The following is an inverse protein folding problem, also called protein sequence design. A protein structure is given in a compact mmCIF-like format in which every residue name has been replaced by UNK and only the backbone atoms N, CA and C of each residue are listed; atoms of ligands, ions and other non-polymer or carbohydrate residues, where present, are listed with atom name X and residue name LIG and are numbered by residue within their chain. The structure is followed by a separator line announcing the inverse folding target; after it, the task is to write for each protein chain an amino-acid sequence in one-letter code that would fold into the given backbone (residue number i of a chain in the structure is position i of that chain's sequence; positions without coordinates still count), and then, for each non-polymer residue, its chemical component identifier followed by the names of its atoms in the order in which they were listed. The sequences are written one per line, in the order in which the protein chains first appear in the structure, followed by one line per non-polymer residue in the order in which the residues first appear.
data_IF_680764292984
#
_entry.id   IF_680764292984
#
_cell.length_a   1.000
_cell.length_b   1.000
_cell.length_c   1.000
_cell.angle_alpha   90.00
_cell.angle_beta   90.00
_cell.angle_gamma   90.00
#
_symmetry.space_group_name_H-M   'P 1'
#
loop_
_entity.id
_entity.type
_entity.pdbx_description
1 polymer ?
#
# COMPACT_ATOMS: atom_id res chain seq x y z
N UNK A 1 16.85 13.76 -11.33
CA UNK A 1 15.80 13.36 -10.48
C UNK A 1 15.57 13.68 -8.88
N UNK A 2 14.90 14.16 -8.43
CA UNK A 2 15.21 13.47 -6.79
C UNK A 2 13.79 13.28 -6.13
N UNK A 3 14.04 12.69 -5.49
CA UNK A 3 13.53 11.22 -4.71
C UNK A 3 13.76 12.06 -3.22
N UNK A 4 12.52 11.99 -2.47
CA UNK A 4 12.16 12.10 -1.11
C UNK A 4 12.38 10.97 -0.68
N UNK A 5 13.39 11.27 0.64
CA UNK A 5 13.22 9.40 1.62
C UNK A 5 13.84 10.44 3.11
N UNK A 6 12.98 9.39 3.84
CA UNK A 6 13.32 9.92 5.09
C UNK A 6 13.74 8.47 6.53
N UNK A 7 14.94 8.44 7.32
CA UNK A 7 15.26 6.94 7.88
C UNK A 7 15.09 6.04 6.97
N UNK A 8 15.73 5.78 5.48
CA UNK A 8 16.34 5.04 4.85
C UNK A 8 17.46 4.07 4.77
N UNK A 9 17.83 3.38 5.10
CA UNK A 9 19.04 2.72 4.74
C UNK A 9 19.14 2.18 2.84
N UNK A 10 20.06 3.14 2.38
CA UNK A 10 20.12 3.00 1.11
C UNK A 10 20.75 1.49 0.97
N UNK A 11 20.52 0.14 0.40
CA UNK A 11 21.27 -0.79 -0.34
C UNK A 11 21.62 -0.72 -1.41
N UNK A 12 20.87 -0.48 -2.46
CA UNK A 12 21.15 -0.67 -3.71
C UNK A 12 20.26 0.70 -4.71
N UNK A 13 20.86 1.44 -6.04
CA UNK A 13 20.21 2.09 -6.70
C UNK A 13 20.42 1.07 -8.40
N UNK A 14 19.75 1.47 -8.96
CA UNK A 14 20.08 0.74 -10.36
C UNK A 14 19.01 1.87 -11.63
N UNK A 15 19.24 2.37 -12.34
CA UNK A 15 18.47 2.64 -13.84
C UNK A 15 18.73 1.72 -14.95
N UNK A 16 17.90 1.38 -15.31
CA UNK A 16 17.83 0.06 -16.39
C UNK A 16 18.55 -0.83 -16.50
N UNK A 17 18.10 -1.19 -14.78
CA UNK A 17 18.84 -2.76 -14.89
C UNK A 17 20.73 -2.25 -14.72
N UNK A 18 20.92 -1.72 -14.64
CA UNK A 18 22.61 -0.92 -14.47
C UNK A 18 22.56 -0.20 -12.58
N UNK A 19 23.47 -0.93 -12.14
CA UNK A 19 23.58 -0.44 -10.47
C UNK A 19 24.32 0.97 -10.77
N UNK A 20 24.05 1.99 -9.74
CA UNK A 20 24.95 2.88 -9.69
C UNK A 20 26.21 2.59 -8.76
N UNK A 21 26.93 3.27 -9.14
CA UNK A 21 28.11 3.57 -7.87
C UNK A 21 28.00 4.66 -7.02
N UNK A 22 28.28 4.70 -5.91
CA UNK A 22 28.42 6.06 -4.98
C UNK A 22 28.70 7.47 -5.69
N UNK A 23 29.11 7.54 -6.43
CA UNK A 23 29.73 9.11 -7.10
C UNK A 23 28.53 9.11 -8.20
N UNK A 24 27.75 8.76 -8.57
CA UNK A 24 26.71 8.43 -9.34
C UNK A 24 25.68 9.23 -8.67
N UNK A 25 25.02 9.46 -8.08
CA UNK A 25 24.41 9.49 -7.04
C UNK A 25 24.89 10.66 -5.83
N UNK A 26 23.85 11.59 -5.64
CA UNK A 26 23.72 12.22 -3.88
C UNK A 26 22.47 11.55 -3.08
N UNK A 27 23.36 11.19 -2.09
CA UNK A 27 22.25 10.46 -0.56
C UNK A 27 22.43 12.11 0.43
N UNK A 28 21.35 12.33 0.79
CA UNK A 28 21.32 12.46 2.00
C UNK A 28 20.75 12.04 3.31
N UNK A 29 20.40 12.37 4.03
CA UNK A 29 19.34 11.67 5.19
C UNK A 29 17.57 12.28 4.83
N UNK A 30 17.55 13.28 3.73
CA UNK A 30 15.98 13.55 3.47
C UNK A 30 15.65 13.07 1.90
N UNK A 31 16.49 12.73 1.32
CA UNK A 31 16.98 13.00 -0.43
C UNK A 31 18.06 12.24 -0.65
N UNK A 32 17.11 11.41 -1.97
CA UNK A 32 17.79 10.34 -3.02
C UNK A 32 17.60 11.41 -4.67
N UNK A 33 19.37 12.01 -4.73
CA UNK A 33 19.66 12.97 -6.20
C UNK A 33 19.94 12.12 -7.28
N UNK A 34 19.29 11.62 -8.33
CA UNK A 34 20.56 10.62 -9.32
C UNK A 34 20.11 11.95 -10.71
N UNK A 35 21.49 12.58 -10.50
CA UNK A 35 21.59 13.51 -11.99
C UNK A 35 21.43 12.71 -13.55
N UNK A 36 21.16 14.00 -14.23
CA UNK A 36 21.47 13.04 -15.85
C UNK A 36 20.73 11.73 -16.26
N UNK A 37 19.22 11.58 -15.62
CA UNK A 37 18.11 10.29 -15.87
C UNK A 37 17.86 10.74 -17.36
N UNK A 38 17.52 9.62 -18.16
CA UNK A 38 16.89 9.55 -19.53
C UNK A 38 15.19 10.67 -19.12
N UNK A 39 14.85 10.82 -19.94
CA UNK A 39 13.19 11.44 -19.82
C UNK A 39 12.19 10.02 -19.60
N UNK A 40 12.91 8.53 -19.86
CA UNK A 40 12.15 7.67 -19.47
C UNK A 40 13.12 6.71 -19.17
N UNK A 41 13.04 6.20 -17.84
CA UNK A 41 14.04 4.93 -17.08
C UNK A 41 13.08 4.48 -16.81
N UNK A 42 13.78 2.47 -16.21
CA UNK A 42 12.83 2.45 -15.13
C UNK A 42 14.63 2.36 -13.96
N UNK A 43 13.69 2.68 -12.39
CA UNK A 43 14.49 3.15 -11.51
C UNK A 43 14.17 1.87 -10.36
N UNK A 44 15.05 1.36 -9.83
CA UNK A 44 15.34 0.82 -9.20
C UNK A 44 16.02 0.87 -7.50
N UNK A 45 15.48 1.05 -6.57
CA UNK A 45 16.04 1.55 -5.18
C UNK A 45 15.50 0.30 -4.30
N UNK A 46 16.40 -0.19 -3.40
CA UNK A 46 16.53 -1.63 -2.19
C UNK A 46 16.90 -0.71 -1.26
N UNK A 47 16.08 -0.40 -0.15
CA UNK A 47 16.31 0.17 0.83
C UNK A 47 15.75 -1.21 2.08
N UNK A 48 16.55 -0.93 3.40
CA UNK A 48 16.09 -1.65 4.43
C UNK A 48 15.38 -0.55 5.34
N UNK A 49 14.00 -1.00 6.37
CA UNK A 49 13.59 -0.38 7.00
C UNK A 49 13.33 -0.86 8.56
N UNK A 50 12.89 -0.45 9.43
CA UNK A 50 12.79 -0.79 10.56
C UNK A 50 11.26 -1.11 11.17
N UNK A 51 10.54 -1.35 10.66
CA UNK A 51 9.02 -1.04 10.92
C UNK A 51 8.25 -1.61 12.68
N UNK A 52 8.94 -2.65 12.71
CA UNK A 52 8.99 -2.75 14.36
C UNK A 52 9.67 -2.18 15.73
N UNK A 53 10.46 -0.82 14.80
CA UNK A 53 11.00 0.28 16.13
C UNK A 53 10.52 1.83 15.47
N UNK A 54 9.69 1.76 14.29
CA UNK A 54 9.15 2.58 13.90
C UNK A 54 8.13 3.56 15.19
N UNK A 55 8.70 4.58 15.81
CA UNK A 55 7.47 5.43 17.08
C UNK A 55 6.75 6.68 16.41
N UNK A 56 7.10 6.89 15.07
CA UNK A 56 6.78 8.18 14.19
C UNK A 56 5.30 7.94 14.40
N UNK A 57 5.21 6.45 14.00
CA UNK A 57 3.24 6.68 13.36
C UNK A 57 3.30 7.21 12.35
N UNK A 58 3.95 6.91 11.48
CA UNK A 58 4.27 7.63 10.01
C UNK A 58 5.56 6.86 8.88
N UNK A 59 4.53 6.00 7.93
CA UNK A 59 5.28 5.22 7.16
C UNK A 59 4.80 3.69 7.32
N UNK A 60 5.70 2.88 7.35
CA UNK A 60 5.62 1.32 8.10
C UNK A 60 5.55 1.30 9.28
N UNK A 61 4.29 0.98 10.21
CA UNK A 61 5.08 0.53 11.42
C UNK A 61 4.16 -0.63 12.37
N UNK A 62 4.39 -0.92 13.52
CA UNK A 62 3.70 -1.35 14.23
C UNK A 62 2.73 -1.20 14.76
N UNK A 63 1.83 -1.78 14.92
CA UNK A 63 0.51 -1.38 16.12
C UNK A 63 -0.24 -2.66 16.39
N UNK A 64 -0.24 -2.71 17.90
CA UNK A 64 -1.33 -4.04 18.48
C UNK A 64 -0.83 -5.08 17.51
N UNK A 65 0.00 -5.92 17.04
CA UNK A 65 0.72 -6.95 16.55
C UNK A 65 0.29 -7.09 15.54
N UNK A 66 -0.11 -6.23 14.60
CA UNK A 66 0.33 -5.98 12.75
C UNK A 66 1.11 -4.99 12.42
N UNK A 67 1.35 -5.43 10.77
CA UNK A 67 1.46 -3.71 10.40
C UNK A 67 1.02 -3.26 9.64
N UNK A 68 1.32 -1.84 9.85
CA UNK A 68 -0.16 -1.06 9.01
C UNK A 68 0.57 0.15 8.38
N UNK A 69 0.39 0.85 7.84
CA UNK A 69 1.12 2.09 6.94
C UNK A 69 0.24 3.73 7.74
N UNK A 70 0.75 4.54 7.71
CA UNK A 70 0.30 5.96 7.36
C UNK A 70 1.29 6.82 6.62
N UNK A 71 0.48 7.16 5.12
CA UNK A 71 1.21 8.19 4.41
C UNK A 71 1.01 9.36 3.97
N UNK A 72 -0.53 9.66 4.56
CA UNK A 72 -1.18 11.01 4.71
C UNK A 72 -0.16 11.85 5.58
N UNK A 73 0.64 12.87 5.83
CA UNK A 73 0.74 13.49 4.21
C UNK A 73 2.01 13.52 3.66
N UNK A 74 3.20 12.88 4.20
CA UNK A 74 4.34 12.49 3.57
C UNK A 74 5.33 11.51 4.34
N UNK A 75 4.14 10.33 4.62
CA UNK A 75 5.31 9.14 5.17
C UNK A 75 5.31 8.41 4.34
N UNK A 76 4.98 8.65 2.93
CA UNK A 76 5.82 7.30 1.93
C UNK A 76 6.59 7.53 1.98
N UNK A 77 7.72 8.42 2.08
CA UNK A 77 9.18 8.38 2.48
C UNK A 77 9.53 7.81 2.87
N UNK A 78 8.76 7.49 4.38
CA UNK A 78 9.45 6.63 4.84
C UNK A 78 9.43 4.75 4.79
N UNK A 79 9.27 4.59 3.38
CA UNK A 79 9.16 3.37 2.97
C UNK A 79 9.86 3.11 2.22
N UNK A 80 10.04 3.48 1.15
CA UNK A 80 11.26 3.94 0.55
C UNK A 80 10.91 5.25 -0.73
N UNK A 81 12.29 5.50 -1.44
CA UNK A 81 12.78 6.57 -2.10
C UNK A 81 11.63 6.90 -3.03
N UNK A 82 10.73 8.21 -3.18
CA UNK A 82 9.94 7.98 -3.88
C UNK A 82 9.61 9.67 -4.13
N UNK A 83 8.87 10.26 -5.22
CA UNK A 83 8.80 11.81 -5.55
C UNK A 83 7.21 11.81 -4.81
N UNK A 84 7.83 11.66 -2.87
CA UNK A 84 6.28 12.05 -2.52
C UNK A 84 5.69 13.43 -1.99
N UNK A 85 5.18 13.73 -3.59
CA UNK A 85 4.23 14.74 -3.79
C UNK A 85 2.65 14.48 -4.17
N UNK A 86 1.55 15.04 -3.92
CA UNK A 86 0.33 14.98 -4.27
C UNK A 86 0.13 15.15 -5.56
N UNK A 87 0.51 15.80 -6.47
CA UNK A 87 0.48 15.76 -8.30
C UNK A 87 1.48 14.91 -8.76
N UNK A 88 2.07 13.84 -7.85
CA UNK A 88 2.68 12.76 -8.72
C UNK A 88 1.73 11.72 -8.35
N UNK A 89 1.19 11.73 -9.75
CA UNK A 89 -0.13 10.15 -9.55
C UNK A 89 0.63 9.01 -10.25
N UNK A 90 0.38 7.83 -9.54
CA UNK A 90 1.17 6.72 -10.35
C UNK A 90 -0.25 5.49 -10.01
N UNK A 91 0.31 4.17 -10.60
CA UNK A 91 -0.22 2.96 -10.50
C UNK A 91 0.72 2.53 -9.68
N UNK A 92 0.00 1.56 -8.82
CA UNK A 92 0.38 1.07 -7.90
C UNK A 92 0.59 -0.93 -7.97
N UNK A 93 1.52 -1.08 -8.16
CA UNK A 93 1.58 -2.74 -7.90
C UNK A 93 2.61 -3.78 -6.63
N UNK A 94 1.54 -4.07 -5.33
CA UNK A 94 1.92 -4.40 -4.20
C UNK A 94 2.17 -5.62 -4.20
N UNK A 95 3.94 -6.52 -3.99
CA UNK A 95 4.02 -7.38 -3.58
C UNK A 95 4.60 -7.62 -1.86
N UNK A 96 3.78 -8.43 -1.13
CA UNK A 96 4.02 -8.57 0.37
C UNK A 96 4.58 -9.85 0.18
N UNK A 97 5.66 -10.07 0.74
CA UNK A 97 6.18 -11.30 1.17
C UNK A 97 6.64 -11.57 2.62
N UNK A 98 6.17 -12.30 3.36
CA UNK A 98 5.70 -12.36 4.84
C UNK A 98 5.79 -14.15 5.63
N UNK A 99 6.43 -14.28 6.44
CA UNK A 99 5.65 -15.36 7.04
C UNK A 99 3.98 -15.88 7.68
N UNK A 100 3.84 -16.65 6.71
CA UNK A 100 2.34 -16.82 6.87
C UNK A 100 1.53 -17.27 7.89
N UNK A 101 2.23 -17.64 8.91
CA UNK A 101 1.83 -17.90 10.14
C UNK A 101 1.73 -16.70 11.13
N UNK A 102 2.45 -15.61 11.30
CA UNK A 102 2.99 -14.56 11.68
C UNK A 102 1.64 -13.34 11.02
N UNK A 103 1.84 -13.57 9.60
CA UNK A 103 1.00 -12.61 8.90
C UNK A 103 -0.05 -13.35 8.21
N UNK A 104 -0.90 -14.03 8.59
CA UNK A 104 -1.94 -14.97 7.41
C UNK A 104 -2.61 -13.88 6.85
N UNK A 105 -2.63 -12.17 7.53
CA UNK A 105 -3.55 -11.67 6.32
C UNK A 105 -2.55 -10.56 6.17
N UNK A 106 -2.64 -10.23 4.30
CA UNK A 106 -1.96 -9.19 3.87
C UNK A 106 -2.53 -8.60 2.86
N UNK A 107 -2.77 -7.15 2.84
CA UNK A 107 -3.23 -5.94 2.19
C UNK A 107 -2.75 -5.27 1.49
N UNK A 108 -3.38 -4.59 0.73
CA UNK A 108 -3.10 -3.50 0.30
C UNK A 108 -4.18 -2.74 -0.93
N UNK A 109 -3.46 -1.86 -1.49
CA UNK A 109 -4.67 -1.11 -2.74
C UNK A 109 -4.84 -1.90 -3.78
N UNK A 110 -6.18 -1.47 -4.20
CA UNK A 110 -6.63 -2.23 -5.66
C UNK A 110 -6.88 -3.45 -5.21
N UNK A 111 -7.13 -4.59 -6.47
CA UNK A 111 -7.36 -5.76 -6.49
C UNK A 111 -6.45 -7.04 -5.98
N UNK A 112 -7.02 -7.93 -5.54
CA UNK A 112 -6.09 -9.08 -5.58
C UNK A 112 -5.83 -9.72 -6.70
N UNK A 113 -4.46 -10.22 -7.50
CA UNK A 113 -3.78 -10.44 -8.21
C UNK A 113 -3.40 -11.85 -8.11
N UNK A 114 -2.95 -12.33 -7.10
CA UNK A 114 -2.31 -13.69 -7.00
C UNK A 114 -2.02 -13.43 -5.05
N UNK A 115 -2.19 -14.63 -4.40
CA UNK A 115 -1.80 -15.50 -3.13
C UNK A 115 -1.85 -16.39 -3.25
N UNK A 116 -0.09 -16.67 -2.99
CA UNK A 116 0.49 -17.91 -3.04
C UNK A 116 1.37 -18.01 -1.43
N UNK A 117 1.52 -19.55 -1.80
CA UNK A 117 2.08 -20.26 0.16
C UNK A 117 3.02 -21.10 -0.36
N UNK A 118 4.70 -20.83 -0.22
CA UNK A 118 5.26 -22.19 0.11
C UNK A 118 6.14 -22.17 0.86
N UNK A 119 6.80 -23.53 1.50
CA UNK A 119 7.14 -23.50 2.68
C UNK A 119 6.99 -22.60 3.98
N UNK A 120 6.10 -22.36 4.04
CA UNK A 120 5.42 -21.09 5.27
C UNK A 120 5.73 -19.55 4.87
N UNK A 121 6.27 -19.44 3.33
CA UNK A 121 6.38 -18.18 3.10
C UNK A 121 5.15 -17.60 2.24
N UNK A 122 4.33 -17.03 2.40
CA UNK A 122 3.35 -16.32 1.97
C UNK A 122 3.63 -15.11 0.92
N UNK A 123 3.45 -15.06 -0.39
CA UNK A 123 3.53 -13.72 -0.97
C UNK A 123 2.34 -13.97 -1.36
N UNK A 124 1.51 -11.63 -1.44
CA UNK A 124 0.38 -11.50 -1.83
C UNK A 124 0.77 -10.23 -2.67
N UNK A 125 -0.22 -10.43 -4.25
CA UNK A 125 0.36 -9.42 -5.06
C UNK A 125 -1.45 -8.60 -5.08
N UNK A 126 -0.84 -7.11 -4.60
CA UNK A 126 -2.37 -6.09 -5.07
C UNK A 126 -1.96 -5.36 -5.93
N UNK A 127 -2.73 -5.26 -7.53
CA UNK A 127 -2.59 -3.80 -8.32
C UNK A 127 -4.23 -3.05 -8.36
N UNK A 128 -3.41 -1.71 -8.11
CA UNK A 128 -4.60 -0.94 -8.17
C UNK A 128 -4.50 0.45 -9.06
N UNK A 129 -5.32 -0.38 -10.50
CA UNK A 129 -4.69 0.02 -11.77
C UNK A 129 -5.22 1.56 -11.93
N UNK A 130 -6.11 2.33 -10.94
CA UNK A 130 -6.33 4.01 -10.84
C UNK A 130 -5.02 4.78 -10.20
N UNK A 131 -4.49 5.88 -10.96
CA UNK A 131 -3.25 6.33 -10.63
C UNK A 131 -4.00 7.35 -9.21
N UNK A 132 -2.94 7.36 -8.22
CA UNK A 132 -3.15 7.92 -7.37
C UNK A 132 -1.95 8.65 -6.63
N UNK A 133 -1.86 9.09 -5.54
CA UNK A 133 -0.56 10.42 -5.24
C UNK A 133 -0.11 9.21 -4.33
N UNK A 134 1.09 9.36 -3.71
CA UNK A 134 1.78 7.98 -2.40
C UNK A 134 1.03 8.26 -1.29
N UNK A 135 0.59 9.11 -1.14
CA UNK A 135 -0.02 9.41 0.33
C UNK A 135 -1.28 8.44 0.15
N UNK A 136 -2.29 8.08 -0.15
CA UNK A 136 -3.13 7.01 -0.49
C UNK A 136 -2.54 5.47 -0.19
N UNK A 137 -0.94 5.52 -0.55
CA UNK A 137 -1.18 4.28 -0.55
C UNK A 137 -1.18 3.38 1.25
N UNK A 138 -1.72 2.53 1.41
CA UNK A 138 -1.82 1.44 2.39
C UNK A 138 -1.25 0.27 2.35
N UNK A 139 -0.80 -0.51 3.26
CA UNK A 139 -0.32 -1.68 3.29
C UNK A 139 -0.61 -2.45 4.96
N UNK A 140 -1.39 -3.35 4.99
CA UNK A 140 -1.76 -3.71 6.22
C UNK A 140 -1.24 -5.20 6.15
N UNK A 141 -0.69 -5.93 7.17
CA UNK A 141 0.01 -7.05 7.82
C UNK A 141 -0.18 -8.09 8.73
N UNK A 142 -0.99 -8.72 9.31
CA UNK A 142 -1.48 -9.25 10.83
C UNK A 142 -2.03 -10.09 10.86
N UNK A 143 -2.43 -10.93 12.26
CA UNK A 143 -3.32 -11.83 12.30
C UNK A 143 -5.04 -11.30 12.52
N UNK A 144 -5.96 -11.25 11.54
CA UNK A 144 -7.04 -10.09 11.61
C UNK A 144 -8.13 -11.21 11.37
N UNK A 145 -9.13 -11.08 11.92
CA UNK A 145 -10.83 -11.37 11.41
C UNK A 145 -10.96 -10.77 10.21
N UNK A 146 -11.93 -11.83 9.75
CA UNK A 146 -12.68 -10.98 8.53
C UNK A 146 -14.07 -10.73 8.91
N UNK A 147 -14.75 -10.23 8.39
CA UNK A 147 -16.25 -10.02 8.57
C UNK A 147 -16.63 -9.54 6.55
N UNK A 148 -17.39 -10.65 5.69
CA UNK A 148 -17.58 -10.48 4.37
C UNK A 148 -18.70 -10.12 4.37
N UNK A 149 -19.00 -9.07 2.87
CA UNK A 149 -20.52 -9.27 2.62
C UNK A 149 -20.53 -8.85 1.45
N UNK A 150 -21.15 -8.43 0.08
CA UNK A 150 -21.03 -7.93 -0.70
C UNK A 150 -22.17 -6.35 -0.91
N UNK A 151 -22.11 -5.76 -2.03
CA UNK A 151 -22.98 -4.49 -3.23
C UNK A 151 -22.95 -5.20 -3.92
N UNK A 152 -23.85 -5.00 -4.66
CA UNK A 152 -24.42 -5.02 -6.14
C UNK A 152 -24.74 -3.55 -6.56
N UNK A 153 -23.82 -3.06 -7.27
CA UNK A 153 -23.87 -1.55 -8.25
C UNK A 153 -24.83 -1.62 -8.65
N UNK A 154 -24.82 -0.15 -9.40
CA UNK A 154 -26.54 -0.26 -10.37
C UNK A 154 -26.30 -0.90 -12.18
N UNK A 155 -25.15 -0.89 -12.43
CA UNK A 155 -24.91 -1.72 -13.46
C UNK A 155 -24.73 -3.34 -13.01
N UNK A 156 -25.28 -3.89 -12.03
CA UNK A 156 -25.14 -4.99 -11.78
C UNK A 156 -24.26 -5.81 -11.42
N UNK A 157 -22.26 -5.28 -11.28
CA UNK A 157 -21.60 -5.74 -10.81
C UNK A 157 -21.53 -5.51 -9.35
N UNK A 158 -20.99 -7.20 -9.29
CA UNK A 158 -20.51 -7.05 -7.63
C UNK A 158 -19.45 -7.11 -7.26
N UNK A 159 -19.09 -6.10 -5.94
CA UNK A 159 -18.47 -5.60 -5.36
C UNK A 159 -18.21 -6.37 -3.77
N UNK A 160 -17.05 -7.12 -3.59
CA UNK A 160 -16.99 -7.61 -2.15
C UNK A 160 -16.65 -6.95 -1.15
N UNK A 161 -17.25 -7.30 -0.25
CA UNK A 161 -16.79 -6.21 1.17
C UNK A 161 -16.21 -7.04 2.25
N UNK A 162 -14.92 -6.65 2.50
CA UNK A 162 -14.40 -7.17 3.41
C UNK A 162 -13.84 -6.25 4.51
N UNK A 163 -14.67 -6.30 6.08
CA UNK A 163 -13.82 -5.88 6.89
C UNK A 163 -12.77 -6.63 8.05
N UNK A 164 -11.55 -6.32 7.98
CA UNK A 164 -10.65 -6.81 8.37
C UNK A 164 -10.22 -5.98 10.00
N UNK A 165 -10.27 -6.78 10.65
CA UNK A 165 -10.41 -6.20 12.04
C UNK A 165 -10.19 -7.32 12.97
N UNK A 166 -9.01 -6.71 14.52
CA UNK A 166 -8.98 -7.28 15.94
C UNK A 166 -9.81 -8.26 16.01
N UNK A 167 -9.59 -9.42 16.92
CA UNK A 167 -10.53 -10.36 17.24
C UNK A 167 -11.65 -9.60 17.87
N UNK A 168 -11.30 -9.00 19.05
CA UNK A 168 -12.50 -8.62 19.82
C UNK A 168 -12.91 -7.75 19.23
N UNK A 169 -12.75 -7.25 18.18
CA UNK A 169 -13.68 -6.21 17.47
C UNK A 169 -15.05 -6.45 16.17
N UNK A 170 -15.07 -7.57 16.47
CA UNK A 170 -15.58 -8.66 15.43
C UNK A 170 -17.03 -8.20 15.29
N UNK A 171 -17.80 -7.89 16.54
CA UNK A 171 -18.85 -7.93 17.10
C UNK A 171 -19.44 -6.56 16.63
N UNK A 172 -18.81 -5.59 16.14
CA UNK A 172 -18.78 -4.26 15.61
C UNK A 172 -19.05 -4.01 14.12
N UNK A 173 -18.61 -5.09 13.38
CA UNK A 173 -18.68 -5.01 12.23
C UNK A 173 -19.64 -4.73 11.20
N UNK A 174 -21.45 -5.34 11.91
CA UNK A 174 -21.87 -5.30 11.38
C UNK A 174 -22.68 -4.11 10.87
N UNK A 175 -22.39 -3.27 11.50
CA UNK A 175 -23.12 -1.66 11.68
C UNK A 175 -22.33 -1.11 10.60
N UNK A 176 -20.72 -1.36 10.15
CA UNK A 176 -19.81 -0.71 9.54
C UNK A 176 -19.99 -1.22 7.79
N UNK A 177 -20.45 -2.35 7.98
CA UNK A 177 -20.95 -2.91 6.69
C UNK A 177 -22.43 -2.48 6.25
N UNK A 178 -23.50 -2.02 6.97
CA UNK A 178 -24.76 -1.53 6.55
C UNK A 178 -24.13 0.13 6.49
N UNK A 179 -23.45 0.71 7.37
CA UNK A 179 -23.27 2.12 6.69
C UNK A 179 -22.39 2.45 5.74
N UNK A 180 -21.46 1.25 4.54
CA UNK A 180 -20.56 1.18 3.92
C UNK A 180 -21.78 1.14 2.56
N UNK A 181 -22.93 0.07 2.73
CA UNK A 181 -23.86 -0.29 1.43
C UNK A 181 -24.49 0.70 1.38
N UNK A 182 -24.92 1.68 2.37
CA UNK A 182 -25.61 2.74 2.38
C UNK A 182 -25.37 4.27 1.90
N UNK A 183 -23.51 4.60 2.17
CA UNK A 183 -23.21 5.19 1.43
C UNK A 183 -22.65 5.16 -0.10
N UNK A 184 -22.49 4.15 -0.62
CA UNK A 184 -21.91 3.14 -1.83
C UNK A 184 -22.88 3.02 -2.83
N UNK A 185 -24.37 3.35 -2.26
CA UNK A 185 -25.74 3.34 -2.52
C UNK A 185 -25.95 5.29 -2.55
N UNK A 186 -25.32 5.87 -1.64
CA UNK A 186 -25.69 7.01 -1.96
C UNK A 186 -24.69 7.78 -2.99
N UNK A 187 -23.67 7.14 -3.20
CA UNK A 187 -22.76 7.58 -4.32
C UNK A 187 -23.46 7.60 -5.57
N UNK A 188 -23.93 6.17 -5.90
CA UNK A 188 -24.30 6.04 -6.99
C UNK A 188 -25.72 7.17 -7.57
N UNK A 189 -26.39 7.49 -7.00
CA UNK A 189 -27.96 7.84 -6.74
C UNK A 189 -27.49 9.62 -6.94
N UNK A 190 -26.58 10.35 -6.09
CA UNK A 190 -26.34 11.68 -6.12
C UNK A 190 -25.29 12.17 -6.49
N UNK A 191 -24.10 11.19 -6.95
CA UNK A 191 -22.79 11.64 -7.92
C UNK A 191 -22.87 10.42 -9.29
N UNK A 192 -23.81 9.94 -8.96
CA UNK A 192 -24.06 8.79 -10.46
C UNK A 192 -22.70 8.22 -10.61
N UNK A 193 -21.86 7.63 -9.32
CA UNK A 193 -20.08 7.23 -9.40
C UNK A 193 -20.12 5.74 -9.03
N UNK A 194 -20.44 5.21 -9.65
CA UNK A 194 -20.07 3.51 -8.95
C UNK A 194 -18.74 3.26 -8.41
N UNK A 195 -18.58 2.26 -7.53
CA UNK A 195 -17.39 2.46 -7.03
C UNK A 195 -16.46 1.05 -8.49
N UNK A 196 -15.42 1.52 -8.16
CA UNK A 196 -14.74 1.06 -9.45
C UNK A 196 -13.70 -0.11 -9.33
N UNK A 197 -13.40 -0.83 -7.92
CA UNK A 197 -12.51 -1.46 -7.47
C UNK A 197 -13.61 -3.25 -7.61
N UNK A 198 -12.88 -4.02 -7.57
CA UNK A 198 -13.93 -5.80 -7.36
C UNK A 198 -13.76 -5.81 -5.47
N UNK A 199 -13.08 -5.03 -4.93
CA UNK A 199 -13.15 -5.04 -3.38
C UNK A 199 -12.63 -3.77 -2.56
N UNK A 200 -13.53 -3.69 -1.62
CA UNK A 200 -13.55 -2.93 -0.76
C UNK A 200 -13.18 -3.12 0.78
N UNK A 201 -12.07 -2.66 1.34
CA UNK A 201 -11.24 -3.61 2.44
C UNK A 201 -10.93 -2.32 3.63
#
# INVERSE_FOLDING_TARGET
MELDGHELELISVSVNGNTLSADQYQLSDEQLIIPNLPDSAVLETKVKINPANNTALDGLYRSGGMYCTQCEAQGFRRITFYPDRPDVMSVFTTHIIADAKINPVMLSNGNLVSDEETAGVRTVTWHDPHKKPSYLFALVAGDLLVKEDRFVTQSGREVALKLYVEPQNIDKTGYALDALKRSMRWDEEVYGREYDLDIFM
#
